data_IF_393912418166
#
_entry.id   IF_393912418166
#
_cell.length_a   1.000
_cell.length_b   1.000
_cell.length_c   1.000
_cell.angle_alpha   90.00
_cell.angle_beta   90.00
_cell.angle_gamma   90.00
#
_symmetry.space_group_name_H-M   'P 1'
#
loop_
_entity.id
_entity.type
_entity.pdbx_description
1 polymer ?
#
# COMPACT_ATOMS: atom_id res chain seq x y z
N UNK A 1 86.88 -0.07 -15.46
CA UNK A 1 85.54 -0.88 -15.85
C UNK A 1 84.62 -0.87 -14.86
N UNK A 2 84.53 0.21 -13.95
CA UNK A 2 83.20 0.05 -12.99
C UNK A 2 82.43 0.71 -12.85
N UNK A 3 81.96 1.66 -13.81
CA UNK A 3 81.24 2.84 -13.78
C UNK A 3 79.83 1.97 -14.70
N UNK A 4 80.36 0.83 -15.60
CA UNK A 4 79.07 0.72 -16.32
C UNK A 4 78.20 -0.35 -15.76
N UNK A 5 78.95 -1.08 -14.97
CA UNK A 5 78.29 -2.08 -14.02
C UNK A 5 77.50 -1.57 -13.18
N UNK A 6 77.57 -0.57 -12.80
CA UNK A 6 76.80 0.93 -11.46
C UNK A 6 75.91 0.60 -12.27
N UNK A 7 75.88 1.58 -13.72
CA UNK A 7 74.85 2.25 -14.26
C UNK A 7 73.79 1.35 -14.89
N UNK A 8 74.33 -0.16 -15.24
CA UNK A 8 73.51 -1.18 -15.49
C UNK A 8 72.47 -1.44 -14.29
N UNK A 9 72.88 -1.70 -13.15
CA UNK A 9 72.65 -2.06 -12.41
C UNK A 9 71.07 -0.97 -11.72
N UNK A 10 71.81 0.32 -11.89
CA UNK A 10 70.73 1.28 -11.76
C UNK A 10 69.05 1.32 -12.65
N UNK A 11 69.66 1.13 -14.22
CA UNK A 11 68.95 0.94 -15.22
C UNK A 11 67.74 -0.52 -14.66
N UNK A 12 68.10 -1.18 -14.60
CA UNK A 12 67.17 -2.75 -14.14
C UNK A 12 66.94 -2.46 -12.50
N UNK A 13 67.57 -1.71 -11.58
CA UNK A 13 66.65 -1.33 -10.66
C UNK A 13 65.42 -0.30 -10.40
N UNK A 14 65.89 0.40 -11.53
CA UNK A 14 64.64 1.48 -11.81
C UNK A 14 63.26 1.15 -12.47
N UNK A 15 63.61 0.05 -13.20
CA UNK A 15 63.15 -0.42 -14.33
C UNK A 15 62.01 -1.88 -13.69
N UNK A 16 62.38 -2.10 -12.81
CA UNK A 16 62.17 -3.22 -11.87
C UNK A 16 61.24 -2.05 -11.11
N UNK A 17 61.69 -1.66 -10.45
CA UNK A 17 60.74 -0.54 -9.13
C UNK A 17 59.06 -0.29 -10.37
N UNK A 18 59.78 0.61 -11.35
CA UNK A 18 58.43 0.98 -12.25
C UNK A 18 57.53 0.13 -12.57
N UNK A 19 58.03 -0.98 -12.66
CA UNK A 19 57.18 -2.42 -13.37
C UNK A 19 56.18 -2.89 -12.20
N UNK A 20 56.96 -2.89 -11.17
CA UNK A 20 56.17 -3.27 -9.50
C UNK A 20 55.25 -2.28 -9.19
N UNK A 21 55.85 -0.42 -9.52
CA UNK A 21 54.64 0.11 -9.05
C UNK A 21 53.23 -0.08 -10.14
N UNK A 22 53.73 -0.08 -11.23
CA UNK A 22 52.90 -0.33 -12.52
C UNK A 22 51.95 -1.31 -11.87
N UNK A 23 52.04 -2.15 -11.77
CA UNK A 23 51.62 -3.97 -11.70
C UNK A 23 50.90 -3.65 -10.21
N UNK A 24 51.43 -2.54 -9.18
CA UNK A 24 50.36 -2.59 -8.38
C UNK A 24 49.81 -1.95 -8.53
N UNK A 25 49.53 -0.59 -9.37
CA UNK A 25 48.47 0.50 -9.71
C UNK A 25 47.65 -0.56 -10.32
N UNK A 26 47.93 -1.36 -11.06
CA UNK A 26 46.83 -1.73 -12.20
C UNK A 26 45.92 -3.28 -11.42
N UNK A 27 46.60 -3.82 -10.72
CA UNK A 27 46.05 -5.17 -9.92
C UNK A 27 45.47 -4.60 -8.84
N UNK A 28 45.67 -3.31 -8.19
CA UNK A 28 45.17 -2.96 -6.74
C UNK A 28 44.42 -1.99 -6.58
N UNK A 29 45.20 -0.70 -7.37
CA UNK A 29 44.34 0.51 -7.42
C UNK A 29 43.11 0.58 -8.39
N UNK A 30 43.69 0.34 -9.53
CA UNK A 30 42.55 0.71 -10.32
C UNK A 30 41.23 -0.10 -10.27
N UNK A 31 41.43 -1.25 -9.77
CA UNK A 31 39.84 -2.43 -9.27
C UNK A 31 38.74 -1.07 -8.62
N UNK A 32 39.61 -1.10 -7.27
CA UNK A 32 39.21 -0.43 -6.19
C UNK A 32 38.45 0.81 -6.68
N UNK A 33 39.32 1.75 -7.02
CA UNK A 33 38.64 2.96 -8.09
C UNK A 33 37.63 2.57 -8.91
N UNK A 34 37.67 1.73 -9.81
CA UNK A 34 36.61 1.35 -10.84
C UNK A 34 35.34 1.03 -9.71
N UNK A 35 35.42 0.10 -8.77
CA UNK A 35 34.24 -0.45 -8.18
C UNK A 35 33.96 0.92 -7.55
N UNK A 36 34.21 1.80 -6.69
CA UNK A 36 33.92 2.83 -6.22
C UNK A 36 33.11 4.15 -7.24
N UNK A 37 33.57 3.95 -8.58
CA UNK A 37 32.80 4.64 -9.15
C UNK A 37 31.71 4.33 -9.58
N UNK A 38 31.50 3.21 -9.65
CA UNK A 38 30.17 1.74 -10.45
C UNK A 38 29.46 2.45 -8.88
N UNK A 39 29.73 2.15 -7.71
CA UNK A 39 28.66 2.43 -6.90
C UNK A 39 28.08 3.65 -6.70
N UNK A 40 29.09 4.46 -6.83
CA UNK A 40 28.65 6.36 -6.96
C UNK A 40 27.49 6.48 -7.69
N UNK A 41 27.74 5.79 -9.19
CA UNK A 41 27.28 6.01 -10.42
C UNK A 41 25.68 5.24 -10.32
N UNK A 42 26.01 3.66 -9.46
CA UNK A 42 24.78 3.24 -8.82
C UNK A 42 23.86 3.68 -8.01
N UNK A 43 24.53 4.47 -7.17
CA UNK A 43 23.83 5.65 -5.95
C UNK A 43 23.37 6.64 -6.76
N UNK A 44 23.76 7.52 -7.44
CA UNK A 44 23.26 7.96 -8.03
C UNK A 44 22.02 8.02 -8.87
N UNK A 45 22.12 6.96 -9.87
CA UNK A 45 21.13 6.26 -10.35
C UNK A 45 19.92 6.26 -8.94
N UNK A 46 19.93 5.64 -8.49
CA UNK A 46 19.12 5.44 -7.24
C UNK A 46 18.34 6.09 -6.92
N UNK A 47 19.22 7.51 -6.63
CA UNK A 47 18.59 8.73 -6.07
C UNK A 47 17.69 9.79 -7.31
N UNK A 48 18.54 10.02 -8.31
CA UNK A 48 17.90 10.78 -9.03
C UNK A 48 16.85 10.09 -10.13
N UNK A 49 17.47 9.01 -10.30
CA UNK A 49 16.65 8.08 -11.59
C UNK A 49 17.68 7.88 -12.42
N UNK A 50 17.30 7.10 -13.25
CA UNK A 50 17.92 6.66 -14.61
C UNK A 50 17.62 6.44 -15.88
N UNK A 51 18.03 6.94 -16.76
CA UNK A 51 17.74 7.35 -18.33
C UNK A 51 17.06 5.77 -19.08
N UNK A 52 16.42 5.65 -19.88
CA UNK A 52 16.57 4.51 -20.54
C UNK A 52 17.58 3.97 -21.24
N UNK A 53 18.30 2.69 -20.87
CA UNK A 53 19.65 2.45 -22.13
C UNK A 53 18.88 1.90 -23.57
N UNK A 54 19.28 2.35 -23.94
CA UNK A 54 19.05 2.34 -25.47
C UNK A 54 20.38 1.98 -26.01
N UNK A 55 19.88 0.61 -27.04
CA UNK A 55 21.14 0.31 -27.76
C UNK A 55 21.24 1.37 -28.56
N UNK A 56 22.61 1.45 -28.97
CA UNK A 56 23.06 2.32 -29.93
C UNK A 56 23.08 2.23 -31.06
N UNK A 57 22.73 0.57 -31.64
CA UNK A 57 23.02 0.18 -32.97
C UNK A 57 21.70 -0.11 -33.26
N UNK A 58 20.91 -0.81 -32.62
CA UNK A 58 19.55 -0.98 -33.07
C UNK A 58 18.47 -0.36 -32.99
N UNK A 59 18.77 0.85 -31.98
CA UNK A 59 17.72 1.95 -31.42
C UNK A 59 16.60 1.11 -30.34
N UNK A 60 16.75 -0.18 -30.17
CA UNK A 60 15.90 -0.91 -29.20
C UNK A 60 16.27 -0.12 -27.84
N UNK A 61 15.49 -0.41 -26.87
CA UNK A 61 15.37 -0.09 -25.66
C UNK A 61 15.66 -1.31 -24.85
N UNK A 62 16.73 -1.47 -24.22
CA UNK A 62 17.68 -2.97 -23.87
C UNK A 62 16.95 -2.45 -21.84
N UNK A 63 16.92 -1.50 -21.55
CA UNK A 63 16.24 -1.60 -20.24
C UNK A 63 15.35 0.20 -20.07
N UNK A 64 14.20 -0.15 -19.33
CA UNK A 64 13.43 0.83 -18.69
C UNK A 64 14.24 2.35 -18.10
N UNK A 65 13.68 3.60 -18.04
CA UNK A 65 14.16 4.38 -16.99
C UNK A 65 13.25 3.92 -15.60
N UNK A 66 14.69 3.98 -15.19
CA UNK A 66 13.90 3.89 -13.68
C UNK A 66 13.61 5.19 -12.78
N UNK A 67 12.35 5.21 -11.78
CA UNK A 67 12.22 6.50 -11.28
C UNK A 67 13.39 6.86 -9.91
N UNK A 68 13.43 8.03 -9.90
CA UNK A 68 14.49 8.53 -8.41
C UNK A 68 13.67 8.26 -7.60
N UNK A 69 14.59 7.71 -6.35
CA UNK A 69 13.75 7.36 -5.18
C UNK A 69 12.91 8.40 -4.94
N UNK A 70 13.29 9.68 -5.14
CA UNK A 70 12.16 10.92 -4.82
C UNK A 70 10.93 10.53 -5.12
N UNK A 71 10.93 10.08 -6.56
CA UNK A 71 9.31 10.32 -7.20
C UNK A 71 8.76 9.13 -6.94
N UNK A 72 9.16 7.79 -6.89
CA UNK A 72 8.94 6.65 -6.17
C UNK A 72 8.12 7.47 -4.46
N UNK A 73 8.92 7.64 -3.81
CA UNK A 73 8.83 7.85 -2.70
C UNK A 73 6.74 9.12 -2.46
N UNK A 74 7.27 9.69 -3.53
CA UNK A 74 5.82 10.90 -3.67
C UNK A 74 4.76 9.68 -4.34
N UNK A 75 4.95 8.90 -5.12
CA UNK A 75 3.79 7.85 -5.49
C UNK A 75 3.20 7.26 -4.31
N UNK A 76 4.20 6.82 -3.25
CA UNK A 76 3.68 6.41 -2.13
C UNK A 76 3.18 6.73 -1.03
N UNK A 77 3.40 8.04 -0.73
CA UNK A 77 2.61 9.04 0.07
C UNK A 77 1.65 9.58 -0.25
N UNK A 78 1.51 9.87 -1.72
CA UNK A 78 0.10 9.87 -2.12
C UNK A 78 -0.96 8.67 -2.46
N UNK A 79 -0.71 7.32 -2.45
CA UNK A 79 -1.14 6.42 -2.52
C UNK A 79 -1.52 6.47 -0.62
N UNK A 80 -0.52 6.28 0.02
CA UNK A 80 -0.77 6.24 1.73
C UNK A 80 -2.17 7.50 2.14
N UNK A 81 -2.13 9.03 1.16
CA UNK A 81 -2.86 9.69 1.36
C UNK A 81 -4.21 9.28 1.52
N UNK A 82 -4.46 8.80 -0.29
CA UNK A 82 -5.56 7.73 -0.64
C UNK A 82 -5.98 6.99 0.35
N UNK A 83 -5.36 5.88 0.62
CA UNK A 83 -5.65 4.96 1.52
C UNK A 83 -6.38 5.15 2.92
N UNK A 84 -5.79 6.53 3.49
CA UNK A 84 -6.17 6.93 4.68
C UNK A 84 -7.33 7.76 4.89
N UNK A 85 -8.01 8.24 3.19
CA UNK A 85 -9.37 8.75 2.93
C UNK A 85 -10.25 7.79 2.48
N UNK A 86 -10.04 6.72 2.01
CA UNK A 86 -10.77 5.67 1.93
C UNK A 86 -10.58 4.94 3.24
N UNK A 87 -10.07 4.78 4.21
CA UNK A 87 -10.11 4.47 5.57
C UNK A 87 -11.01 5.39 6.23
N UNK A 88 -11.01 6.28 6.16
CA UNK A 88 -12.37 7.41 6.58
C UNK A 88 -13.69 7.14 6.50
N UNK A 89 -13.90 6.82 4.91
CA UNK A 89 -15.06 6.73 4.46
C UNK A 89 -15.56 5.29 4.79
N UNK A 90 -14.70 4.39 5.07
CA UNK A 90 -15.13 3.27 5.22
C UNK A 90 -16.00 3.61 6.94
N UNK A 91 -14.89 4.00 7.65
CA UNK A 91 -15.85 4.48 9.10
C UNK A 91 -17.02 4.76 9.25
N UNK A 92 -16.91 6.38 8.21
CA UNK A 92 -18.32 6.52 7.81
C UNK A 92 -19.80 6.19 7.90
N UNK A 93 -19.10 4.43 6.73
CA UNK A 93 -20.56 4.42 6.19
C UNK A 93 -20.66 2.79 7.20
N UNK A 94 -19.43 3.11 8.60
CA UNK A 94 -20.07 1.29 9.33
C UNK A 94 -20.32 2.38 10.31
N UNK A 95 -20.57 3.57 10.63
CA UNK A 95 -21.24 4.50 11.35
C UNK A 95 -22.71 4.91 11.21
N UNK A 96 -22.96 4.69 9.78
CA UNK A 96 -24.40 4.82 9.10
C UNK A 96 -24.61 3.38 9.14
N UNK A 97 -24.24 2.12 8.75
CA UNK A 97 -24.65 1.28 9.07
C UNK A 97 -25.44 0.76 10.40
N UNK A 98 -24.85 1.12 11.73
CA UNK A 98 -25.21 0.86 12.66
C UNK A 98 -26.64 2.03 13.16
N UNK A 99 -26.04 3.63 12.43
CA UNK A 99 -27.37 3.98 12.79
C UNK A 99 -28.98 3.30 11.93
N UNK A 100 -28.72 3.03 10.82
CA UNK A 100 -29.97 2.27 9.93
C UNK A 100 -29.98 0.78 10.66
N UNK A 101 -28.80 0.18 11.26
CA UNK A 101 -29.61 -1.34 12.35
C UNK A 101 -30.33 -0.79 13.32
N UNK A 102 -29.75 0.19 14.21
CA UNK A 102 -30.87 0.77 15.26
C UNK A 102 -32.41 1.47 14.74
N UNK A 103 -32.02 2.08 14.04
CA UNK A 103 -33.86 2.41 12.74
C UNK A 103 -34.24 1.75 12.43
N UNK A 104 -33.70 0.50 12.11
CA UNK A 104 -34.93 -0.59 11.53
C UNK A 104 -34.82 -0.96 12.81
N UNK A 105 -34.28 -1.94 13.80
CA UNK A 105 -34.70 -2.79 15.24
C UNK A 105 -35.78 -1.42 15.62
N UNK A 106 -35.83 -0.23 16.03
CA UNK A 106 -36.78 0.41 16.06
C UNK A 106 -38.01 0.67 15.35
N UNK A 107 -38.31 0.20 14.34
CA UNK A 107 -39.12 0.77 13.49
C UNK A 107 -39.93 -0.97 13.38
N UNK A 108 -39.07 -1.96 13.33
CA UNK A 108 -39.53 -3.52 13.69
C UNK A 108 -40.27 -3.59 15.04
N UNK A 109 -39.82 -3.19 15.87
CA UNK A 109 -39.97 -3.00 17.56
C UNK A 109 -41.69 -2.62 17.46
N UNK A 110 -42.01 -1.21 16.73
CA UNK A 110 -43.51 -0.20 16.34
C UNK A 110 -44.04 -0.89 15.81
N UNK A 111 -43.55 -2.03 14.50
CA UNK A 111 -44.58 -2.86 13.77
C UNK A 111 -45.34 -3.96 14.95
N UNK A 112 -44.57 -4.63 14.96
CA UNK A 112 -44.69 -5.76 16.24
C UNK A 112 -45.94 -5.21 16.70
N UNK A 113 -45.79 -4.17 17.97
CA UNK A 113 -46.72 -3.67 18.90
C UNK A 113 -47.66 -3.42 18.15
N UNK A 114 -47.85 -2.46 17.00
CA UNK A 114 -49.41 -2.02 16.25
C UNK A 114 -49.94 -3.66 15.64
N UNK A 115 -49.11 -4.30 15.40
CA UNK A 115 -49.70 -5.66 15.36
C UNK A 115 -50.57 -6.29 16.19
N UNK A 116 -49.94 -6.56 17.45
CA UNK A 116 -50.33 -6.96 18.63
C UNK A 116 -51.79 -5.92 18.69
N UNK A 117 -51.55 -4.66 18.86
CA UNK A 117 -52.55 -3.96 19.45
C UNK A 117 -53.66 -4.53 18.94
N UNK A 118 -53.63 -4.50 17.58
CA UNK A 118 -54.83 -4.36 16.43
C UNK A 118 -55.20 -6.03 16.53
N UNK A 119 -54.35 -7.00 16.82
CA UNK A 119 -54.89 -8.31 17.29
C UNK A 119 -55.91 -8.61 18.52
N UNK A 120 -55.43 -7.91 19.39
CA UNK A 120 -55.95 -7.10 20.88
C UNK A 120 -56.96 -6.58 20.36
N UNK A 121 -57.44 -5.90 19.97
CA UNK A 121 -58.44 -5.21 19.33
C UNK A 121 -59.70 -5.55 18.78
N UNK A 122 -59.37 -6.74 17.94
CA UNK A 122 -60.15 -7.80 17.18
C UNK A 122 -60.81 -8.97 17.90
N UNK A 123 -60.05 -9.33 19.15
CA UNK A 123 -60.62 -10.01 20.07
C UNK A 123 -61.28 -9.85 21.28
N UNK A 124 -61.03 -8.53 21.48
CA UNK A 124 -62.04 -7.83 22.24
C UNK A 124 -63.32 -7.18 21.51
N UNK A 125 -63.21 -7.20 20.13
CA UNK A 125 -64.56 -6.81 19.41
C UNK A 125 -65.40 -8.45 19.23
N UNK A 126 -64.59 -9.26 18.71
CA UNK A 126 -64.90 -10.70 19.05
C UNK A 126 -65.86 -11.02 20.18
N UNK A 127 -65.05 -10.75 21.09
CA UNK A 127 -65.81 -11.01 23.06
C UNK A 127 -66.70 -10.03 23.03
N UNK A 128 -66.90 -9.08 22.55
CA UNK A 128 -68.32 -8.09 22.94
C UNK A 128 -69.53 -8.59 21.96
N UNK A 129 -69.44 -9.24 20.49
CA UNK A 129 -70.14 -9.65 20.00
C UNK A 129 -70.77 -11.23 20.32
N UNK A 130 -69.83 -11.71 20.85
CA UNK A 130 -70.09 -12.89 21.77
C UNK A 130 -71.12 -12.59 23.00
N UNK A 131 -70.73 -11.34 23.48
CA UNK A 131 -71.32 -12.03 24.48
C UNK A 131 -72.96 -10.79 24.23
N UNK A 132 -72.73 -10.08 23.65
CA UNK A 132 -74.34 -9.68 22.71
C UNK A 132 -75.02 -10.59 22.28
N UNK A 133 -74.79 -11.65 21.32
CA UNK A 133 -75.41 -12.34 21.38
C UNK A 133 -75.46 -13.78 21.53
N UNK A 134 -75.76 -13.63 23.38
CA UNK A 134 -75.57 -14.54 24.52
C UNK A 134 -76.56 -14.40 25.06
N UNK A 135 -76.47 -13.12 24.60
CA UNK A 135 -77.81 -12.31 25.77
C UNK A 135 -79.41 -12.14 25.26
N UNK A 136 -80.18 -12.98 24.46
CA UNK A 136 -81.41 -13.74 23.86
C UNK A 136 -81.54 -14.73 25.18
N UNK A 137 -82.74 -14.20 25.81
CA UNK A 137 -83.55 -15.57 26.78
C UNK A 137 -83.35 -15.07 28.12
N UNK A 138 -83.33 -14.01 28.91
CA UNK A 138 -83.18 -13.66 30.10
C UNK A 138 -84.40 -12.58 30.29
N UNK A 139 -85.21 -11.98 29.84
CA UNK A 139 -86.33 -11.03 29.66
C UNK A 139 -87.93 -11.85 29.59
N UNK A 140 -88.00 -12.75 29.29
CA UNK A 140 -88.92 -13.65 28.89
C UNK A 140 -89.72 -14.69 30.50
N UNK A 141 -89.64 -13.77 31.37
CA UNK A 141 -90.61 -14.32 32.52
C UNK A 141 -91.45 -13.15 33.17
N UNK A 142 -92.40 -13.12 33.52
CA UNK A 142 -93.22 -14.45 34.11
C UNK A 142 -94.38 -15.09 33.23
#
# INVERSE_FOLDING_TARGET
>A
MTGVQELIAIAVGVTTLLGAVGAFWVKVLKPRIEAGRKEATAVRDAILGREPITDSITGREIAPALPGIGQRMATVEQALVTLADQGRRLGDLEDEQIDHGERLDKLEAAQVERVVTRAESTAAWRAMEAAVQAEPDQEAGP
#
